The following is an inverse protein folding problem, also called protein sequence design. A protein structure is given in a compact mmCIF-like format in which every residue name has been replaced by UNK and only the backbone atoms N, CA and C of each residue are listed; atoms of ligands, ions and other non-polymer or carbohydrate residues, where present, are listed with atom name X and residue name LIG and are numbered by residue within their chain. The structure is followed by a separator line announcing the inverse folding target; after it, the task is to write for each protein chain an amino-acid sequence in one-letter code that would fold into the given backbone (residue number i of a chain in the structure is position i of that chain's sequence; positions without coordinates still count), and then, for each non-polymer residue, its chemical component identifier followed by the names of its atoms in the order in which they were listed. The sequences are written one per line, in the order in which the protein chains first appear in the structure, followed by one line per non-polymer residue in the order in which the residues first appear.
data_IF_632116347286
#
_entry.id   IF_632116347286
#
_cell.length_a   1.000
_cell.length_b   1.000
_cell.length_c   1.000
_cell.angle_alpha   90.00
_cell.angle_beta   90.00
_cell.angle_gamma   90.00
#
_symmetry.space_group_name_H-M   'P 1'
#
loop_
_entity.id
_entity.type
_entity.pdbx_description
1 polymer ?
#
# COMPACT_ATOMS: atom_id res chain seq x y z
N UNK A 1 -32.08 -8.21 4.97
CA UNK A 1 -30.97 -7.61 4.75
C UNK A 1 -30.11 -6.90 5.66
N UNK A 2 -28.90 -7.25 5.28
CA UNK A 2 -27.76 -6.53 6.57
C UNK A 2 -27.87 -5.14 6.61
N UNK A 3 -28.15 -4.63 7.59
CA UNK A 3 -28.47 -3.14 8.04
C UNK A 3 -26.66 -2.31 7.71
N UNK A 4 -26.56 -1.50 6.30
CA UNK A 4 -25.16 -0.73 5.73
C UNK A 4 -24.59 -0.49 6.50
N UNK A 5 -25.78 -0.02 7.41
CA UNK A 5 -24.73 1.38 8.48
C UNK A 5 -24.20 0.28 9.42
N UNK A 6 -24.86 -0.66 9.90
CA UNK A 6 -24.16 -1.30 10.86
C UNK A 6 -22.70 -2.26 10.50
N UNK A 7 -22.21 -2.11 8.83
CA UNK A 7 -21.24 -2.99 8.45
C UNK A 7 -20.10 -2.54 9.12
N UNK A 8 -19.01 -2.90 9.71
CA UNK A 8 -17.66 -2.84 9.68
C UNK A 8 -17.05 -2.10 8.74
N UNK A 9 -16.10 -0.66 8.70
CA UNK A 9 -15.63 0.03 8.00
C UNK A 9 -14.15 -0.16 8.40
N UNK A 10 -13.31 -0.11 7.44
CA UNK A 10 -11.77 0.09 7.57
C UNK A 10 -11.15 0.85 6.36
N UNK A 11 -10.39 1.60 7.17
CA UNK A 11 -8.93 2.16 5.84
C UNK A 11 -8.53 1.05 5.05
N UNK A 12 -8.09 1.08 3.94
CA UNK A 12 -7.19 0.79 2.74
C UNK A 12 -6.17 1.98 2.63
N UNK A 13 -4.76 2.19 2.49
CA UNK A 13 -4.00 3.23 2.59
C UNK A 13 -3.00 2.42 1.41
N UNK A 14 -2.34 3.50 0.66
CA UNK A 14 -1.12 3.22 -0.17
C UNK A 14 -0.39 4.48 -0.28
N UNK A 15 1.15 4.47 -0.16
CA UNK A 15 2.23 5.87 -0.03
C UNK A 15 3.06 5.46 -1.59
N UNK A 16 3.45 6.79 -1.95
CA UNK A 16 4.60 6.73 -2.46
C UNK A 16 5.46 7.45 -2.10
N UNK A 17 6.45 7.12 -2.31
CA UNK A 17 8.02 7.74 -1.00
C UNK A 17 8.60 8.51 -2.22
N UNK A 18 9.20 9.46 -2.08
CA UNK A 18 10.56 9.83 -2.70
C UNK A 18 11.97 9.58 -1.83
N UNK A 19 12.56 8.72 -2.24
CA UNK A 19 13.97 8.00 -1.43
C UNK A 19 15.13 8.23 -2.32
N UNK A 20 16.27 9.12 -1.78
CA UNK A 20 17.59 8.75 -2.28
C UNK A 20 17.30 6.89 -3.17
N UNK A 21 17.77 7.08 -4.54
CA UNK A 21 18.09 6.57 -5.39
C UNK A 21 19.51 6.60 -5.83
N UNK A 22 20.59 7.18 -5.17
CA UNK A 22 21.65 7.24 -5.32
C UNK A 22 22.09 5.35 -5.32
N UNK A 23 22.60 4.83 -6.47
CA UNK A 23 23.10 3.58 -6.84
C UNK A 23 23.98 2.94 -5.61
N UNK A 24 24.77 4.10 -4.77
CA UNK A 24 25.48 3.95 -3.18
C UNK A 24 25.21 3.91 -2.22
N UNK A 25 23.96 4.62 -2.21
CA UNK A 25 23.43 4.59 -1.09
C UNK A 25 21.31 4.75 -0.95
N UNK A 26 21.32 3.52 -1.44
CA UNK A 26 19.58 3.71 -1.10
C UNK A 26 19.17 3.26 0.34
N UNK A 27 18.92 4.64 0.80
CA UNK A 27 18.69 5.37 1.95
C UNK A 27 17.22 4.85 1.54
N UNK A 28 16.25 3.25 1.74
CA UNK A 28 15.56 3.28 2.03
C UNK A 28 15.01 3.24 3.66
N UNK A 29 15.92 3.88 4.61
CA UNK A 29 15.15 3.89 5.61
C UNK A 29 14.62 5.53 6.17
N UNK A 30 14.64 6.31 5.34
CA UNK A 30 14.10 7.47 5.32
C UNK A 30 13.34 7.90 4.38
N UNK A 31 12.43 7.21 3.82
CA UNK A 31 11.65 7.62 3.01
C UNK A 31 10.39 8.98 3.58
N UNK A 32 10.24 9.66 3.06
CA UNK A 32 9.11 10.56 2.30
C UNK A 32 8.00 10.04 1.91
N UNK A 33 7.27 10.67 2.49
CA UNK A 33 5.48 10.53 1.63
C UNK A 33 5.45 11.47 0.76
N UNK A 34 5.49 11.16 -0.44
CA UNK A 34 4.65 12.56 -1.75
C UNK A 34 3.20 12.34 -2.26
N UNK A 35 2.98 11.24 -2.17
CA UNK A 35 1.35 10.72 -2.49
C UNK A 35 0.97 9.81 -1.34
N UNK A 36 -0.44 10.16 -0.86
CA UNK A 36 -0.97 9.08 -0.14
C UNK A 36 -2.71 8.81 -0.91
N UNK A 37 -2.50 7.98 -1.06
CA UNK A 37 -4.23 7.15 -1.69
C UNK A 37 -4.81 6.11 -0.13
N UNK A 38 -6.34 6.98 -0.27
CA UNK A 38 -6.97 5.71 0.90
C UNK A 38 -8.87 6.13 0.30
N UNK A 39 -8.82 4.35 1.08
CA UNK A 39 -10.36 4.60 0.94
C UNK A 39 -10.59 4.42 2.23
N UNK A 40 -12.26 4.34 2.35
CA UNK A 40 -12.90 4.15 3.61
C UNK A 40 -14.13 2.66 3.14
N UNK A 41 -14.05 1.73 3.23
CA UNK A 41 -14.41 0.50 2.82
C UNK A 41 -14.81 -0.99 3.39
N UNK A 42 -15.98 -1.64 2.92
CA UNK A 42 -15.91 -2.80 4.08
C UNK A 42 -15.63 -4.04 3.35
N UNK A 43 -16.30 -5.22 3.51
CA UNK A 43 -15.26 -6.63 3.44
C UNK A 43 -16.52 -7.05 1.73
N UNK A 44 -17.13 -6.33 1.59
CA UNK A 44 -18.51 -6.39 0.53
C UNK A 44 -17.90 -5.72 -0.31
N UNK A 45 -17.29 -5.27 -0.52
CA UNK A 45 -16.65 -4.43 -2.20
C UNK A 45 -17.33 -3.32 -1.91
N UNK A 46 -18.18 -2.53 -0.35
CA UNK A 46 -18.43 -1.50 -1.06
C UNK A 46 -17.31 -0.15 -0.53
N UNK A 47 -17.27 0.64 -1.28
CA UNK A 47 -16.53 2.48 -1.11
C UNK A 47 -17.22 3.10 -0.80
N UNK A 48 -16.68 3.79 0.82
CA UNK A 48 -17.59 5.16 1.55
C UNK A 48 -17.12 6.40 1.28
N UNK A 49 -15.70 6.15 0.98
CA UNK A 49 -14.87 7.33 0.45
C UNK A 49 -13.65 6.88 -0.40
N UNK A 50 -12.93 7.84 -0.87
CA UNK A 50 -11.99 8.11 -1.52
C UNK A 50 -11.22 8.89 -1.32
N UNK A 51 -10.03 9.28 -1.51
CA UNK A 51 -9.16 10.41 -1.73
C UNK A 51 -7.58 10.12 -1.93
N UNK A 52 -6.80 11.03 -2.83
CA UNK A 52 -6.07 11.13 -3.76
C UNK A 52 -5.37 11.98 -2.81
N UNK A 53 -4.17 12.52 -2.24
CA UNK A 53 -3.54 13.42 -2.08
C UNK A 53 -1.71 13.63 -1.88
N UNK A 54 -1.55 14.53 -3.32
CA UNK A 54 -0.47 15.04 -3.44
C UNK A 54 0.67 15.98 -2.08
N UNK A 55 1.63 15.37 -1.18
CA UNK A 55 2.03 16.18 -0.23
C UNK A 55 2.70 17.13 -0.97
N UNK A 56 2.14 18.36 -0.60
CA UNK A 56 2.81 19.32 -1.15
C UNK A 56 4.66 19.57 -0.39
N UNK A 57 4.13 19.48 0.89
CA UNK A 57 6.02 19.96 2.02
C UNK A 57 6.97 18.55 1.28
N UNK A 58 6.71 17.77 0.03
CA UNK A 58 7.70 16.55 -0.20
C UNK A 58 7.47 16.78 -1.62
N UNK A 59 6.44 16.88 -2.52
CA UNK A 59 6.36 17.46 -3.84
C UNK A 59 6.72 18.57 -4.24
N UNK A 60 6.47 19.51 -3.72
CA UNK A 60 6.74 20.87 -3.95
C UNK A 60 8.10 21.86 -2.95
N UNK A 61 8.28 21.05 -1.84
CA UNK A 61 9.31 21.39 -1.53
C UNK A 61 10.37 20.66 -1.07
N UNK A 62 10.63 19.76 -1.72
CA UNK A 62 11.65 18.76 -1.36
C UNK A 62 12.22 18.43 -2.88
N UNK A 63 11.79 19.25 -4.01
CA UNK A 63 12.38 19.35 -5.64
C UNK A 63 13.63 18.60 -5.51
N UNK A 64 14.92 18.38 -4.85
CA UNK A 64 16.01 17.69 -5.18
C UNK A 64 15.78 15.83 -4.90
N UNK A 65 14.96 16.04 -4.01
CA UNK A 65 14.90 14.94 -3.20
C UNK A 65 13.53 14.02 -4.14
N UNK A 66 12.60 14.71 -4.72
CA UNK A 66 11.87 14.55 -5.44
C UNK A 66 12.79 13.99 -6.83
N UNK A 67 13.53 14.68 -7.56
CA UNK A 67 14.17 14.07 -8.97
C UNK A 67 14.78 13.20 -8.13
N UNK A 68 15.29 12.63 -7.38
CA UNK A 68 16.34 11.69 -7.29
C UNK A 68 15.05 10.36 -6.73
N UNK A 69 13.63 10.19 -6.70
CA UNK A 69 12.74 9.70 -6.35
C UNK A 69 13.11 8.29 -7.13
N UNK A 70 12.72 7.33 -6.87
CA UNK A 70 12.50 5.78 -7.74
C UNK A 70 11.71 6.45 -8.88
N UNK A 71 9.98 6.69 -8.77
CA UNK A 71 9.47 6.91 -9.83
C UNK A 71 9.59 8.44 -10.01
N UNK A 72 10.72 9.56 -10.34
CA UNK A 72 11.39 10.67 -10.50
C UNK A 72 10.54 10.85 -12.10
N UNK A 73 10.81 10.02 -13.09
CA UNK A 73 9.83 9.74 -14.17
C UNK A 73 8.48 10.07 -14.09
N UNK A 74 7.49 9.86 -13.22
CA UNK A 74 6.29 10.32 -13.09
C UNK A 74 5.72 11.49 -12.55
N UNK A 75 7.13 12.48 -12.33
CA UNK A 75 6.59 13.34 -11.85
C UNK A 75 5.93 14.37 -13.05
N UNK A 76 6.29 14.71 -13.98
CA UNK A 76 5.39 15.26 -15.34
C UNK A 76 3.95 15.07 -15.45
N UNK A 77 3.71 13.46 -15.27
CA UNK A 77 2.38 12.87 -15.24
C UNK A 77 1.31 13.63 -13.92
N UNK A 78 2.22 13.99 -12.99
CA UNK A 78 1.78 14.46 -11.02
C UNK A 78 1.21 16.10 -11.73
N UNK A 79 1.96 16.55 -12.61
CA UNK A 79 2.20 17.47 -12.80
C UNK A 79 0.78 18.32 -13.54
N UNK A 80 0.92 17.60 -14.58
CA UNK A 80 -0.06 17.52 -15.67
C UNK A 80 -1.80 17.31 -14.56
N UNK A 81 -1.98 16.22 -13.92
CA UNK A 81 -2.99 15.69 -13.46
C UNK A 81 -3.24 17.31 -12.13
N UNK A 82 -2.43 18.03 -11.66
CA UNK A 82 -2.65 18.72 -11.02
C UNK A 82 -3.13 20.32 -11.31
N UNK A 83 -2.43 20.59 -12.86
CA UNK A 83 -2.97 21.55 -13.57
C UNK A 83 -4.31 21.21 -14.24
N UNK A 84 -4.84 19.87 -14.46
CA UNK A 84 -6.19 19.54 -15.13
C UNK A 84 -6.97 19.31 -13.84
N UNK A 85 -6.20 19.62 -12.69
CA UNK A 85 -7.85 20.44 -11.14
C UNK A 85 -7.69 18.68 -10.81
N UNK A 86 -7.02 16.88 -11.51
CA UNK A 86 -7.75 15.93 -11.00
C UNK A 86 -7.15 15.70 -9.83
N UNK A 87 -6.12 16.58 -9.81
CA UNK A 87 -4.93 15.65 -7.90
C UNK A 87 -4.85 17.18 -7.61
N UNK A 88 -5.24 17.47 -6.63
CA UNK A 88 -4.32 18.70 -5.38
C UNK A 88 -3.45 18.91 -4.46
N UNK A 89 -2.40 18.98 -4.36
CA UNK A 89 -1.23 19.35 -3.61
C UNK A 89 -1.83 19.68 -2.43
N UNK A 90 -1.62 19.07 -0.70
CA UNK A 90 -2.33 20.06 0.02
C UNK A 90 -1.13 19.69 1.39
N UNK A 91 -1.04 20.21 2.70
CA UNK A 91 0.31 19.60 3.49
C UNK A 91 -0.43 18.44 4.15
N UNK A 92 0.74 17.94 4.30
CA UNK A 92 0.65 16.58 5.35
C UNK A 92 -0.35 17.02 6.24
N UNK A 93 -0.24 17.66 7.41
CA UNK A 93 -0.88 17.97 8.57
C UNK A 93 -2.99 17.83 7.91
N UNK A 94 -2.82 18.69 7.19
CA UNK A 94 -4.12 18.45 6.76
C UNK A 94 -4.63 17.22 5.82
N UNK A 95 -3.73 16.69 4.96
CA UNK A 95 -4.46 15.20 4.35
C UNK A 95 -4.21 14.07 5.94
N UNK A 96 -3.30 13.94 6.81
CA UNK A 96 -3.73 13.42 8.31
C UNK A 96 -4.99 13.96 8.81
N UNK A 97 -5.10 15.05 8.74
CA UNK A 97 -6.40 15.67 9.11
C UNK A 97 -7.72 14.94 8.74
N UNK A 98 -7.61 14.79 7.87
CA UNK A 98 -8.91 14.64 6.59
C UNK A 98 -9.48 13.22 7.26
N UNK A 99 -7.82 12.62 6.95
CA UNK A 99 -8.16 11.18 7.45
C UNK A 99 -8.76 10.83 8.94
N UNK A 100 -8.24 11.52 9.86
CA UNK A 100 -8.52 11.46 11.18
C UNK A 100 -9.81 11.54 11.20
N UNK A 101 -10.53 12.69 10.18
CA UNK A 101 -11.83 12.68 10.83
C UNK A 101 -13.17 11.95 9.79
N UNK A 102 -12.28 10.83 8.96
CA UNK A 102 -13.37 9.82 8.24
C UNK A 102 -13.08 8.75 8.74
N UNK A 103 -11.92 8.67 9.48
CA UNK A 103 -11.92 7.45 10.37
C UNK A 103 -12.86 7.54 12.01
N UNK A 104 -12.87 8.88 12.27
CA UNK A 104 -13.92 9.37 13.31
C UNK A 104 -15.71 8.58 12.89
N UNK A 105 -15.86 9.41 11.70
CA UNK A 105 -16.82 9.26 10.99
C UNK A 105 -17.42 8.10 10.68
N UNK A 106 -16.82 7.42 10.40
CA UNK A 106 -17.26 6.01 9.85
C UNK A 106 -16.74 4.60 10.90
N UNK A 107 -16.17 5.29 12.07
CA UNK A 107 -15.95 4.35 13.48
C UNK A 107 -14.71 3.23 12.65
N UNK A 108 -13.78 3.59 11.74
CA UNK A 108 -12.76 3.10 11.42
C UNK A 108 -11.55 2.49 12.81
N UNK A 109 -11.37 1.53 12.93
CA UNK A 109 -10.09 1.49 13.70
C UNK A 109 -9.01 0.46 13.30
N UNK A 110 -9.36 -0.33 12.07
CA UNK A 110 -8.30 -0.54 11.23
C UNK A 110 -7.54 -0.17 10.08
N UNK A 111 -6.41 0.11 10.20
CA UNK A 111 -6.03 0.64 8.63
C UNK A 111 -5.17 -0.91 8.14
N UNK A 112 -5.27 -1.15 6.55
CA UNK A 112 -4.96 -1.70 5.38
C UNK A 112 -3.78 -1.81 4.45
N UNK A 113 -3.21 -2.24 4.48
CA UNK A 113 -1.70 -2.12 3.50
C UNK A 113 -1.15 -3.24 2.90
N UNK A 114 -0.59 -2.92 2.00
CA UNK A 114 -0.04 -4.53 1.28
C UNK A 114 1.59 -3.85 1.67
N UNK A 115 2.30 -4.92 2.13
CA UNK A 115 3.35 -4.39 3.49
C UNK A 115 3.31 -2.79 4.33
N UNK A 116 2.11 -3.00 4.89
CA UNK A 116 1.80 -1.51 5.62
C UNK A 116 2.60 -1.29 6.91
N UNK A 117 3.67 -2.56 6.94
CA UNK A 117 5.19 -1.47 8.07
C UNK A 117 5.91 -0.68 7.53
N UNK A 118 5.34 -0.29 5.85
CA UNK A 118 6.43 0.66 5.17
C UNK A 118 5.38 1.83 5.33
N UNK A 119 4.47 2.09 4.51
CA UNK A 119 3.30 2.48 4.49
C UNK A 119 3.27 3.50 6.35
N UNK A 120 3.50 3.06 7.38
CA UNK A 120 3.19 3.28 8.81
C UNK A 120 4.40 4.18 9.29
N UNK A 121 5.60 3.39 8.38
CA UNK A 121 7.22 4.06 8.83
C UNK A 121 6.87 5.25 7.76
N UNK A 122 6.05 5.48 6.35
CA UNK A 122 6.75 6.32 5.92
C UNK A 122 5.97 7.99 6.14
N UNK A 123 4.69 7.45 6.42
CA UNK A 123 3.86 8.50 6.92
C UNK A 123 4.39 9.35 8.32
N UNK A 124 4.48 8.60 9.18
CA UNK A 124 5.15 8.90 10.53
C UNK A 124 6.68 9.13 10.05
N UNK A 125 7.25 9.10 9.74
CA UNK A 125 8.42 9.62 9.21
C UNK A 125 8.19 10.83 8.79
N UNK A 126 7.51 11.33 7.52
CA UNK A 126 7.11 12.79 6.85
C UNK A 126 6.58 13.30 7.83
N UNK A 127 5.90 12.71 8.55
CA UNK A 127 5.07 13.53 10.04
C UNK A 127 6.12 14.24 11.20
N UNK A 128 7.12 13.27 11.41
CA UNK A 128 8.08 13.90 12.16
C UNK A 128 9.33 15.09 11.34
N UNK A 129 9.22 14.47 10.31
CA UNK A 129 10.65 15.52 9.34
C UNK A 129 9.90 17.00 9.26
N UNK A 130 8.74 17.21 8.82
CA UNK A 130 7.80 17.96 8.88
C UNK A 130 7.76 19.45 9.90
N UNK A 131 7.13 17.92 11.12
CA UNK A 131 6.80 19.04 12.19
C UNK A 131 8.20 18.98 13.23
N UNK A 132 9.33 18.28 12.78
CA UNK A 132 10.40 18.76 13.71
C UNK A 132 10.20 17.96 15.65
N UNK A 133 9.35 16.81 15.11
CA UNK A 133 8.97 16.24 16.72
C UNK A 133 9.01 14.77 16.70
N UNK A 134 10.04 14.43 17.17
CA UNK A 134 9.99 12.44 17.50
C UNK A 134 8.74 11.86 18.00
N UNK A 135 8.03 12.54 18.29
CA UNK A 135 6.97 11.72 19.44
C UNK A 135 5.59 12.13 18.87
N UNK A 136 5.59 12.03 17.13
CA UNK A 136 4.28 12.46 16.62
C UNK A 136 4.00 11.01 15.65
N UNK A 137 2.30 10.69 15.26
CA UNK A 137 2.14 9.40 15.10
C UNK A 137 1.14 10.30 14.09
N UNK A 138 1.10 9.50 12.59
CA UNK A 138 0.45 9.28 11.39
C UNK A 138 -0.94 9.16 12.03
N UNK A 139 -1.27 8.46 12.55
CA UNK A 139 -2.77 7.54 12.77
C UNK A 139 -2.84 7.81 14.03
N UNK A 140 -4.69 7.61 14.46
CA UNK A 140 -4.60 7.57 15.94
C UNK A 140 -4.19 7.07 16.78
N UNK A 141 -4.14 7.14 17.68
CA UNK A 141 -3.70 6.22 18.96
C UNK A 141 -4.65 5.06 18.96
N UNK A 142 -4.68 3.82 19.07
CA UNK A 142 -4.97 2.68 19.26
C UNK A 142 -5.65 2.12 17.67
N UNK A 143 -5.17 3.02 16.63
CA UNK A 143 -5.45 2.20 15.55
C UNK A 143 -4.64 0.75 15.18
N UNK A 144 -4.98 -0.32 14.69
CA UNK A 144 -5.08 -1.33 14.39
C UNK A 144 -4.08 -1.44 12.93
N UNK A 145 -2.79 -1.84 12.70
CA UNK A 145 -2.20 -1.75 11.87
C UNK A 145 -2.17 -3.13 11.55
N UNK A 146 -2.93 -3.50 10.12
CA UNK A 146 -3.12 -4.62 9.12
C UNK A 146 -2.64 -5.07 8.13
N UNK A 147 -1.85 -6.15 7.91
CA UNK A 147 -1.06 -6.34 6.66
C UNK A 147 -1.53 -7.29 5.86
N UNK A 148 -2.08 -6.46 4.56
CA UNK A 148 -2.38 -7.04 3.46
C UNK A 148 -1.59 -8.34 2.73
N UNK A 149 -0.11 -7.74 2.54
CA UNK A 149 0.95 -8.80 2.12
C UNK A 149 1.01 -10.13 2.92
N UNK A 150 0.88 -10.02 4.36
CA UNK A 150 0.22 -11.77 5.14
C UNK A 150 -0.04 -12.20 4.79
N UNK A 151 -1.42 -11.53 4.75
CA UNK A 151 -2.46 -12.29 4.71
C UNK A 151 -2.74 -13.12 3.58
N UNK A 152 -2.32 -12.28 2.15
CA UNK A 152 -2.23 -12.94 0.58
C UNK A 152 -1.26 -14.26 0.92
N UNK A 153 -0.07 -13.76 1.30
CA UNK A 153 0.88 -14.97 1.38
C UNK A 153 0.85 -16.10 2.08
N UNK A 154 -0.59 -15.96 3.51
CA UNK A 154 -1.28 -17.00 3.91
C UNK A 154 -2.27 -17.95 3.39
N UNK A 155 -2.82 -17.13 2.68
CA UNK A 155 -4.22 -17.79 2.29
C UNK A 155 -4.45 -17.75 0.16
N UNK A 156 -3.43 -16.75 -0.55
CA UNK A 156 -3.77 -16.53 -1.83
C UNK A 156 -2.67 -17.52 -2.33
N UNK A 157 -1.24 -16.74 -2.38
CA UNK A 157 0.45 -17.32 -2.62
C UNK A 157 0.25 -18.60 -2.34
N UNK A 158 -0.22 -19.22 -0.98
CA UNK A 158 0.37 -20.62 -0.47
C UNK A 158 -0.68 -21.50 -1.74
N UNK A 159 -1.52 -21.27 -2.21
CA UNK A 159 -2.16 -22.28 -3.38
C UNK A 159 -1.73 -22.76 -4.72
N UNK A 160 -1.80 -24.10 -4.93
CA UNK A 160 -1.63 -25.17 -5.68
C UNK A 160 -1.30 -24.47 -7.07
N UNK A 161 -2.47 -23.63 -7.45
CA UNK A 161 -3.06 -22.70 -8.87
C UNK A 161 -1.98 -21.79 -8.69
N UNK A 162 -2.13 -20.71 -7.61
CA UNK A 162 -0.74 -19.66 -7.78
C UNK A 162 0.52 -20.41 -8.22
N UNK A 163 1.27 -21.38 -7.36
CA UNK A 163 2.36 -21.64 -7.84
C UNK A 163 2.48 -22.25 -9.28
N UNK A 164 1.73 -23.00 -9.88
CA UNK A 164 1.16 -23.46 -10.82
C UNK A 164 1.55 -22.52 -11.67
N UNK A 165 0.70 -20.96 -11.67
CA UNK A 165 0.77 -19.88 -12.56
C UNK A 165 1.96 -19.22 -12.63
N UNK A 166 2.82 -19.07 -11.10
CA UNK A 166 4.05 -18.77 -11.03
C UNK A 166 5.65 -19.24 -11.75
N UNK A 167 4.90 -20.45 -11.57
CA UNK A 167 5.96 -21.55 -12.36
C UNK A 167 6.03 -21.46 -14.31
N UNK A 168 4.78 -21.08 -14.47
CA UNK A 168 4.60 -20.72 -15.61
C UNK A 168 4.83 -19.03 -16.55
N UNK A 169 4.78 -18.31 -15.58
CA UNK A 169 5.18 -17.03 -15.77
C UNK A 169 6.55 -16.29 -15.18
N UNK A 170 7.51 -17.56 -14.85
CA UNK A 170 8.65 -17.25 -13.92
C UNK A 170 8.65 -15.75 -12.93
N UNK A 171 7.59 -16.11 -12.10
CA UNK A 171 7.36 -15.28 -11.01
C UNK A 171 8.36 -15.39 -10.20
N UNK A 172 9.39 -15.47 -10.24
CA UNK A 172 10.69 -15.52 -9.23
C UNK A 172 11.80 -14.64 -9.12
N UNK A 173 12.26 -14.25 -8.09
CA UNK A 173 13.73 -13.35 -7.65
C UNK A 173 14.64 -13.91 -8.26
N UNK A 174 15.82 -13.06 -8.22
CA UNK A 174 17.23 -13.50 -8.82
C UNK A 174 17.66 -14.69 -7.72
N UNK A 175 16.99 -14.58 -6.58
CA UNK A 175 17.82 -15.73 -5.83
C UNK A 175 17.15 -16.84 -5.68
N UNK A 176 16.07 -16.71 -6.38
CA UNK A 176 14.68 -18.19 -6.72
C UNK A 176 13.86 -18.10 -5.57
N UNK A 177 13.49 -17.23 -5.43
CA UNK A 177 12.19 -16.89 -3.98
C UNK A 177 11.05 -16.27 -5.00
N UNK A 178 10.15 -17.47 -4.69
CA UNK A 178 8.48 -17.27 -5.33
C UNK A 178 8.52 -15.16 -5.07
N UNK A 179 7.85 -14.45 -6.22
CA UNK A 179 7.69 -13.11 -5.75
C UNK A 179 6.16 -12.62 -5.35
N UNK A 180 5.47 -12.16 -4.42
CA UNK A 180 4.90 -12.21 -3.73
C UNK A 180 4.21 -10.40 -3.79
N UNK A 181 4.61 -9.17 -4.59
CA UNK A 181 3.84 -7.89 -4.69
C UNK A 181 2.71 -8.03 -4.94
N UNK A 182 2.29 -6.73 -4.67
CA UNK A 182 0.73 -6.77 -4.99
C UNK A 182 0.38 -6.55 -6.20
N UNK A 183 1.34 -6.25 -7.16
CA UNK A 183 1.49 -6.50 -8.65
C UNK A 183 0.89 -7.93 -8.66
N UNK A 184 2.11 -8.88 -8.59
CA UNK A 184 2.07 -10.18 -8.62
C UNK A 184 0.65 -11.04 -7.87
N UNK A 185 0.41 -10.54 -7.13
CA UNK A 185 -0.54 -11.01 -6.47
C UNK A 185 -1.92 -10.57 -7.13
N UNK A 186 -2.44 -9.51 -7.53
CA UNK A 186 -3.60 -9.06 -8.30
C UNK A 186 -3.33 -9.78 -9.57
N UNK A 187 -1.88 -9.93 -10.16
CA UNK A 187 -2.14 -10.24 -11.44
C UNK A 187 -2.55 -12.15 -11.31
N UNK A 188 -2.45 -12.54 -10.09
CA UNK A 188 -2.69 -14.04 -9.98
C UNK A 188 -4.54 -14.05 -9.67
N UNK A 189 -4.90 -12.99 -9.07
CA UNK A 189 -6.48 -12.87 -9.03
C UNK A 189 -7.58 -12.46 -10.07
N UNK A 190 -6.99 -11.84 -10.93
CA UNK A 190 -7.53 -11.27 -12.23
C UNK A 190 -7.09 -11.77 -13.23
N UNK A 191 -6.07 -12.95 -13.66
CA UNK A 191 -5.89 -13.70 -14.26
C UNK A 191 -5.25 -13.08 -15.46
N UNK A 192 -4.53 -11.94 -15.56
CA UNK A 192 -3.35 -11.53 -16.13
C UNK A 192 -2.46 -11.25 -15.62
N UNK A 193 -1.03 -11.90 -16.59
CA UNK A 193 -0.06 -11.68 -16.41
C UNK A 193 0.96 -10.55 -16.60
N UNK A 194 0.31 -10.00 -17.63
CA UNK A 194 0.71 -8.30 -17.77
C UNK A 194 0.47 -7.52 -17.48
N UNK A 195 -0.49 -7.50 -16.11
CA UNK A 195 -0.70 -6.38 -15.41
C UNK A 195 0.39 -5.57 -14.84
N UNK A 196 0.37 -4.21 -14.82
CA UNK A 196 1.71 -3.49 -13.91
C UNK A 196 0.83 -2.56 -13.28
N UNK A 197 1.75 -2.09 -12.34
CA UNK A 197 0.83 -1.55 -11.12
C UNK A 197 1.13 0.10 -11.77
N UNK A 198 0.35 1.17 -11.40
CA UNK A 198 0.48 2.67 -11.98
C UNK A 198 1.54 3.25 -10.86
N UNK A 199 1.82 2.70 -10.20
CA UNK A 199 2.49 3.62 -8.92
C UNK A 199 1.96 4.47 -8.40
N UNK A 200 0.35 5.16 -7.93
CA UNK A 200 0.32 5.83 -7.85
C UNK A 200 -1.13 5.75 -6.51
N UNK A 201 -0.78 6.60 -5.29
CA UNK A 201 -1.78 5.66 -4.11
C UNK A 201 -2.60 5.25 -4.32
N UNK A 202 -3.89 6.79 -4.76
CA UNK A 202 -5.20 5.79 -4.61
C UNK A 202 -5.26 4.42 -5.87
N UNK A 203 -4.95 4.63 -7.18
CA UNK A 203 -4.67 3.21 -7.85
C UNK A 203 -4.44 2.43 -7.37
N UNK A 204 -3.17 1.81 -6.37
CA UNK A 204 -2.54 0.75 -5.87
C UNK A 204 -3.41 0.18 -5.09
N UNK A 205 -4.06 1.51 -4.05
CA UNK A 205 -5.09 1.06 -2.61
C UNK A 205 -6.68 0.08 -3.58
N UNK A 206 -6.81 0.80 -4.52
CA UNK A 206 -7.82 -0.02 -5.51
C UNK A 206 -7.18 -1.39 -5.68
N UNK A 207 -6.01 -1.46 -6.05
CA UNK A 207 -5.61 -3.02 -6.16
C UNK A 207 -5.87 -3.56 -5.25
N UNK A 208 -4.90 -3.18 -3.75
CA UNK A 208 -4.56 -3.45 -2.83
C UNK A 208 -5.92 -3.68 -2.18
N UNK A 209 -7.27 -3.08 -2.47
CA UNK A 209 -8.13 -3.38 -1.66
C UNK A 209 -8.87 -4.67 -2.42
N UNK A 210 -8.74 -4.72 -3.73
CA UNK A 210 -9.10 -5.73 -4.78
C UNK A 210 -8.57 -7.38 -4.22
N UNK A 211 -6.95 -7.55 -3.63
CA UNK A 211 -6.74 -8.87 -2.88
C UNK A 211 -6.78 -9.01 -1.53
N UNK A 212 -7.45 -7.63 -0.31
CA UNK A 212 -7.93 -7.91 0.28
C UNK A 212 -9.05 -8.44 0.35
N UNK A 213 -10.14 -8.21 -0.70
CA UNK A 213 -11.57 -8.79 -0.56
C UNK A 213 -11.48 -10.03 -1.16
N UNK A 214 -10.69 -10.83 -1.83
CA UNK A 214 -10.07 -12.22 -2.12
C UNK A 214 -9.51 -12.77 -1.33
N UNK A 215 -8.94 -12.45 -0.12
CA UNK A 215 -8.12 -12.98 0.85
C UNK A 215 -9.92 -13.51 2.04
N UNK A 216 -10.03 -11.94 2.32
CA UNK A 216 -11.43 -12.33 2.89
C UNK A 216 -12.83 -13.24 2.36
N UNK A 217 -12.83 -13.25 1.34
CA UNK A 217 -13.34 -14.75 0.07
C UNK A 217 -12.90 -16.12 0.70
N UNK A 218 -11.25 -16.15 0.89
CA UNK A 218 -11.13 -17.90 1.28
C UNK A 218 -11.91 -18.33 2.64
N UNK A 219 -12.02 -17.21 3.26
CA UNK A 219 -13.25 -18.10 4.79
C UNK A 219 -11.83 -18.39 5.64
N UNK A 220 -10.72 -18.16 5.59
CA UNK A 220 -9.77 -18.81 6.69
C UNK A 220 -9.09 -17.66 7.44
N UNK A 221 -8.71 -18.44 8.71
CA UNK A 221 -7.63 -17.39 9.37
C UNK A 221 -7.17 -17.18 9.41
N UNK A 222 -6.56 -16.00 9.22
CA UNK A 222 -5.06 -15.13 8.50
C UNK A 222 -4.76 -14.36 10.25
N UNK A 223 -3.56 -14.69 10.17
CA UNK A 223 -2.52 -13.61 11.12
C UNK A 223 -2.48 -12.29 9.95
N UNK A 224 -3.04 -11.12 10.08
CA UNK A 224 -3.01 -9.80 10.13
C UNK A 224 -1.84 -8.78 9.87
N UNK A 225 -0.75 -9.57 11.34
CA UNK A 225 -0.13 -8.68 11.97
C UNK A 225 0.90 -8.11 10.62
N UNK A 226 1.76 -6.93 10.77
CA UNK A 226 2.21 -6.46 9.69
C UNK A 226 4.11 -7.58 9.97
N UNK A 227 4.49 -7.82 9.05
CA UNK A 227 5.85 -8.73 8.87
C UNK A 227 6.60 -8.08 8.15
N UNK A 228 7.64 -8.18 7.95
CA UNK A 228 9.22 -8.09 6.68
C UNK A 228 9.20 -9.31 6.02
N UNK A 229 9.03 -10.18 6.41
CA UNK A 229 9.32 -11.59 6.09
C UNK A 229 8.03 -12.65 5.28
N UNK A 230 6.93 -12.09 5.02
CA UNK A 230 5.86 -12.75 4.30
C UNK A 230 5.77 -13.63 3.73
N UNK A 231 6.97 -13.22 2.69
CA UNK A 231 7.46 -13.82 0.80
C UNK A 231 8.00 -15.35 1.57
N UNK A 232 8.55 -15.39 2.76
CA UNK A 232 9.27 -16.70 3.49
C UNK A 232 7.56 -17.97 3.25
N UNK A 233 6.73 -17.46 3.33
CA UNK A 233 5.48 -17.98 3.81
C UNK A 233 5.51 -19.10 2.13
N UNK A 234 5.04 -18.74 0.82
CA UNK A 234 4.45 -19.41 -0.29
C UNK A 234 5.75 -20.21 -0.59
N UNK A 235 7.24 -19.31 -0.30
CA UNK A 235 8.56 -20.03 -0.58
C UNK A 235 8.83 -21.28 0.24
N UNK A 236 8.55 -21.55 1.84
CA UNK A 236 9.18 -22.29 2.64
C UNK A 236 7.95 -23.54 1.87
N UNK A 237 6.71 -23.11 1.59
CA UNK A 237 5.91 -24.18 0.95
C UNK A 237 6.30 -24.87 -0.25
N UNK A 238 6.55 -24.29 -1.01
CA UNK A 238 6.77 -24.58 -2.63
C UNK A 238 8.59 -24.94 -2.81
N UNK A 239 8.90 -24.30 -2.51
CA UNK A 239 10.86 -24.10 -2.59
C UNK A 239 10.94 -23.54 -3.57
N UNK A 240 12.26 -23.06 -3.17
CA UNK A 240 13.06 -22.19 -4.64
C UNK A 240 12.50 -22.42 -5.99
N UNK A 241 12.82 -21.85 -7.43
CA UNK A 241 12.89 -22.12 -8.14
C UNK A 241 14.70 -23.02 -8.81
N UNK A 242 14.38 -24.16 -9.26
CA UNK A 242 15.26 -24.91 -9.58
C UNK A 242 15.47 -25.80 -8.49
N UNK A 243 15.20 -25.96 -7.29
CA UNK A 243 15.06 -26.89 -5.84
C UNK A 243 14.54 -28.09 -6.33
#
# INVERSE_FOLDING_TARGET
MENISARKKFVVIDTETANNTDEYNRDTASPLTYDIGYIIADKYGKIYRSHSFIIRDVFEDEQELMQSAYYARKIPEYIESINRGERRPIDLKLARYILQQDMKEFDCKEVYAYNALFDLNACNRTLRYITKSAYRFFFPYGTEIRCIWNMACQVLLTQKSFYQTAVKNGWYSPAGNLKTSAEIAYSYITNNADFQEEHKGLDDVLIEYQILLRCFRQHKKMDCKPSRMCWRIPTKKFGKAGA
#
